data_IF_183441394160
#
_entry.id   IF_183441394160
#
_cell.length_a   1.000
_cell.length_b   1.000
_cell.length_c   1.000
_cell.angle_alpha   90.00
_cell.angle_beta   90.00
_cell.angle_gamma   90.00
#
_symmetry.space_group_name_H-M   'P 1'
#
loop_
_entity.id
_entity.type
_entity.pdbx_description
1 polymer ?
#
# COMPACT_ATOMS: atom_id res chain seq x y z
N UNK A 1 -6.07 31.49 1.22
CA UNK A 1 -6.64 29.61 1.72
C UNK A 1 -5.78 29.07 0.69
N UNK A 2 -5.41 28.39 1.95
CA UNK A 2 -4.53 26.88 1.46
C UNK A 2 -5.42 25.96 1.44
N UNK A 3 -5.63 26.06 0.04
CA UNK A 3 -6.42 24.74 0.29
C UNK A 3 -5.91 22.99 0.69
N UNK A 4 -6.75 22.32 1.63
CA UNK A 4 -6.62 21.28 2.42
C UNK A 4 -6.17 20.41 1.14
N UNK A 5 -5.27 19.96 0.50
CA UNK A 5 -5.37 18.64 0.13
C UNK A 5 -5.59 17.67 1.04
N UNK A 6 -6.33 16.58 1.27
CA UNK A 6 -6.72 16.05 2.51
C UNK A 6 -6.06 14.36 1.48
N UNK A 7 -5.25 14.02 2.00
CA UNK A 7 -4.95 12.64 1.46
C UNK A 7 -5.77 11.89 1.62
N UNK A 8 -6.63 11.74 2.28
CA UNK A 8 -8.12 11.21 2.55
C UNK A 8 -8.76 11.24 1.22
N UNK A 9 -9.06 12.13 0.74
CA UNK A 9 -9.79 12.58 -0.19
C UNK A 9 -9.26 11.87 -1.25
N UNK A 10 -7.84 11.56 -1.80
CA UNK A 10 -7.32 10.61 -2.90
C UNK A 10 -7.99 9.14 -1.98
N UNK A 11 -7.10 8.67 -0.89
CA UNK A 11 -8.43 7.30 -0.85
C UNK A 11 -9.21 6.99 -0.89
N UNK A 12 -10.31 8.17 -0.53
CA UNK A 12 -11.52 7.58 -0.77
C UNK A 12 -12.30 7.82 -2.41
N UNK A 13 -11.25 8.62 -3.31
CA UNK A 13 -11.47 8.25 -4.26
C UNK A 13 -11.30 7.07 -5.02
N UNK A 14 -10.42 6.83 -4.79
CA UNK A 14 -9.49 5.32 -5.18
C UNK A 14 -10.63 3.99 -4.49
N UNK A 15 -11.28 4.37 -3.17
CA UNK A 15 -11.94 3.38 -3.00
C UNK A 15 -13.24 3.00 -3.34
N UNK A 16 -13.80 4.25 -3.91
CA UNK A 16 -15.06 4.75 -4.82
C UNK A 16 -14.75 3.62 -5.88
N UNK A 17 -13.75 4.19 -6.89
CA UNK A 17 -13.74 3.57 -7.59
C UNK A 17 -13.21 2.14 -7.77
N UNK A 18 -12.94 1.42 -6.86
CA UNK A 18 -12.76 0.00 -6.87
C UNK A 18 -14.00 -0.87 -6.35
N UNK A 19 -14.62 0.14 -5.35
CA UNK A 19 -16.11 -0.15 -5.70
C UNK A 19 -16.91 -0.52 -6.70
N UNK A 20 -17.05 0.69 -7.45
CA UNK A 20 -18.17 1.20 -8.97
C UNK A 20 -17.04 -0.12 -10.10
N UNK A 21 -16.21 0.04 -9.88
CA UNK A 21 -15.51 -1.14 -10.55
C UNK A 21 -15.52 -2.71 -10.61
N UNK A 22 -15.81 -2.75 -9.03
CA UNK A 22 -16.05 -4.47 -8.84
C UNK A 22 -17.63 -5.02 -9.40
N UNK A 23 -18.54 -3.56 -9.28
CA UNK A 23 -20.36 -4.21 -9.60
C UNK A 23 -20.46 -3.85 -11.55
N UNK A 24 -19.72 -2.76 -11.83
CA UNK A 24 -19.69 -2.29 -13.07
C UNK A 24 -18.55 -3.02 -14.00
N UNK A 25 -17.64 -3.93 -13.51
CA UNK A 25 -16.53 -4.14 -14.57
C UNK A 25 -16.54 -5.26 -15.29
N UNK A 26 -15.24 -5.72 -15.81
CA UNK A 26 -15.30 -7.18 -16.87
C UNK A 26 -16.17 -8.09 -16.17
N UNK A 27 -15.98 -8.47 -15.04
CA UNK A 27 -16.32 -9.94 -13.90
C UNK A 27 -17.78 -9.15 -13.19
N UNK A 28 -19.01 -9.96 -12.90
CA UNK A 28 -19.78 -10.41 -12.59
C UNK A 28 -19.69 -11.03 -11.52
N UNK A 29 -19.51 -10.82 -10.27
CA UNK A 29 -19.08 -11.65 -9.28
C UNK A 29 -20.21 -12.53 -8.48
N UNK A 30 -20.09 -13.68 -8.96
CA UNK A 30 -21.27 -14.65 -7.98
C UNK A 30 -20.74 -14.56 -6.51
N UNK A 31 -21.79 -13.21 -5.51
CA UNK A 31 -21.67 -12.63 -4.69
C UNK A 31 -23.01 -13.72 -3.25
N UNK A 32 -23.38 -13.47 -2.14
CA UNK A 32 -24.40 -13.50 -1.94
C UNK A 32 -25.04 -12.60 -1.58
N UNK A 33 -24.94 -11.65 -1.31
CA UNK A 33 -25.87 -10.34 -1.29
C UNK A 33 -24.99 -8.87 -1.41
N UNK A 34 -25.07 -8.55 -2.95
CA UNK A 34 -24.81 -7.17 -3.40
C UNK A 34 -25.01 -6.07 -2.46
N UNK A 35 -26.35 -5.65 -1.73
CA UNK A 35 -26.47 -4.50 -0.89
C UNK A 35 -26.27 -5.19 0.41
N UNK A 36 -25.77 -5.99 0.96
CA UNK A 36 -24.77 -6.16 2.05
C UNK A 36 -23.83 -6.37 2.14
N UNK A 37 -23.05 -5.92 0.81
CA UNK A 37 -21.45 -5.50 0.48
C UNK A 37 -21.48 -3.91 0.48
N UNK A 38 -22.56 -3.59 -0.34
CA UNK A 38 -22.62 -2.11 -0.07
C UNK A 38 -22.91 -1.41 0.96
N UNK A 39 -23.38 -1.92 1.66
CA UNK A 39 -23.77 -1.03 2.95
C UNK A 39 -22.83 -0.76 3.73
N UNK A 40 -22.08 -2.39 4.09
CA UNK A 40 -20.84 -2.66 4.24
C UNK A 40 -20.09 -1.26 4.07
N UNK A 41 -19.97 -1.20 2.74
CA UNK A 41 -18.64 -0.39 2.74
C UNK A 41 -19.03 1.18 2.89
N UNK A 42 -20.20 1.99 2.93
CA UNK A 42 -20.70 2.99 3.16
C UNK A 42 -20.39 3.19 4.83
N UNK A 43 -20.65 1.91 5.54
CA UNK A 43 -20.29 2.12 7.16
C UNK A 43 -18.66 2.51 7.12
N UNK A 44 -17.94 1.30 6.47
CA UNK A 44 -16.39 1.58 6.48
C UNK A 44 -15.80 3.16 5.94
N UNK A 45 -16.32 3.24 5.09
CA UNK A 45 -16.11 4.85 4.08
C UNK A 45 -16.06 5.69 5.10
N UNK A 46 -17.73 5.87 5.98
CA UNK A 46 -17.85 6.72 6.59
C UNK A 46 -16.63 6.59 8.25
N UNK A 47 -16.78 5.51 8.24
CA UNK A 47 -15.62 5.45 9.80
C UNK A 47 -14.41 6.23 9.46
N UNK A 48 -13.65 5.81 8.51
CA UNK A 48 -12.49 6.46 7.98
C UNK A 48 -12.54 7.72 7.99
N UNK A 49 -13.76 8.38 7.79
CA UNK A 49 -13.75 9.93 7.50
C UNK A 49 -14.09 10.28 8.73
N UNK A 50 -14.60 10.03 9.81
CA UNK A 50 -15.16 10.03 11.30
C UNK A 50 -14.27 10.40 12.03
N UNK A 51 -12.69 9.22 12.03
CA UNK A 51 -12.22 9.39 12.55
C UNK A 51 -10.86 10.61 12.09
N UNK A 52 -10.64 10.32 10.80
CA UNK A 52 -10.07 11.70 9.94
C UNK A 52 -10.31 13.27 10.98
N UNK A 53 -12.02 13.23 10.49
CA UNK A 53 -12.43 14.34 10.74
C UNK A 53 -12.62 14.72 12.78
N UNK A 54 -12.84 13.70 13.34
CA UNK A 54 -12.01 13.95 14.69
C UNK A 54 -10.76 14.06 14.90
N UNK A 55 -9.84 13.87 14.17
CA UNK A 55 -8.63 14.61 14.39
C UNK A 55 -8.28 15.79 14.15
N UNK A 56 -8.89 15.99 12.72
CA UNK A 56 -8.42 17.35 12.36
C UNK A 56 -8.81 18.67 12.98
N UNK A 57 -10.37 17.90 13.00
CA UNK A 57 -11.24 18.60 13.98
C UNK A 57 -12.20 19.71 12.42
N UNK A 58 -13.27 20.05 12.69
CA UNK A 58 -14.36 20.72 11.95
C UNK A 58 -13.88 22.01 11.07
N UNK A 59 -13.13 22.31 10.14
CA UNK A 59 -12.83 23.46 9.90
C UNK A 59 -13.49 24.23 10.54
N UNK A 60 -13.44 25.03 11.25
CA UNK A 60 -14.12 26.09 12.16
C UNK A 60 -13.90 27.21 10.90
N UNK A 61 -15.10 27.64 10.26
CA UNK A 61 -15.41 29.00 9.10
C UNK A 61 -14.80 30.11 9.23
N UNK A 62 -14.08 30.48 10.44
CA UNK A 62 -13.53 31.66 10.85
C UNK A 62 -12.11 32.15 9.67
N UNK A 63 -12.68 32.78 8.79
CA UNK A 63 -11.68 33.57 7.55
C UNK A 63 -11.09 34.61 7.51
N UNK A 64 -11.53 35.34 8.71
CA UNK A 64 -10.95 36.84 8.85
C UNK A 64 -10.44 36.71 10.20
N UNK A 65 -8.93 36.87 10.46
CA UNK A 65 -7.73 37.44 11.10
C UNK A 65 -6.38 36.61 10.61
N UNK A 66 -5.51 38.07 10.32
CA UNK A 66 -4.25 37.33 10.60
C UNK A 66 -3.03 36.77 9.78
N UNK A 67 -3.09 35.67 9.04
CA UNK A 67 -2.56 35.30 8.30
C UNK A 67 -1.40 36.06 7.11
N UNK A 68 -1.32 37.12 6.72
CA UNK A 68 -0.67 37.80 5.52
C UNK A 68 1.24 37.63 6.19
N UNK A 69 1.28 38.06 7.01
CA UNK A 69 2.25 38.74 8.17
C UNK A 69 2.78 37.40 8.17
N UNK A 70 2.49 36.16 8.34
CA UNK A 70 3.36 34.95 8.97
C UNK A 70 3.73 34.03 7.92
N UNK A 71 3.18 34.40 6.79
CA UNK A 71 3.64 33.28 5.70
C UNK A 71 5.04 33.40 5.00
N UNK A 72 5.61 34.59 4.96
CA UNK A 72 6.78 34.87 4.59
C UNK A 72 8.08 34.28 5.44
N UNK A 73 8.19 34.07 6.65
CA UNK A 73 8.96 33.33 7.67
C UNK A 73 8.68 32.03 7.12
N UNK A 74 7.95 31.74 6.97
CA UNK A 74 7.84 30.10 7.57
C UNK A 74 7.63 28.78 6.16
N UNK A 75 7.99 29.60 5.62
CA UNK A 75 8.70 28.55 4.27
C UNK A 75 10.30 28.72 4.36
N UNK A 76 11.01 28.84 5.14
CA UNK A 76 12.55 28.72 5.46
C UNK A 76 12.32 26.80 4.94
N UNK A 77 13.39 27.32 4.14
CA UNK A 77 13.84 25.66 3.06
C UNK A 77 14.54 24.98 4.59
N UNK A 78 13.21 23.62 4.77
CA UNK A 78 13.56 22.82 5.67
C UNK A 78 14.41 22.06 5.32
N UNK A 79 16.01 22.18 5.73
CA UNK A 79 16.85 21.19 5.42
C UNK A 79 16.52 19.97 5.82
N UNK A 80 17.34 18.91 4.97
CA UNK A 80 17.36 17.43 5.33
C UNK A 80 18.19 17.21 6.97
N UNK A 81 17.95 17.59 8.34
CA UNK A 81 18.99 17.30 8.78
C UNK A 81 20.21 15.80 8.59
N UNK A 82 21.18 16.70 9.42
CA UNK A 82 22.26 15.13 9.26
C UNK A 82 21.76 13.73 9.82
N UNK A 83 21.19 13.48 10.69
CA UNK A 83 20.67 12.46 11.09
C UNK A 83 19.32 12.18 10.50
N UNK A 84 18.98 12.65 9.43
CA UNK A 84 17.70 11.99 8.40
C UNK A 84 18.66 11.78 7.45
N UNK A 85 19.46 12.54 6.87
CA UNK A 85 20.80 11.81 5.63
C UNK A 85 21.49 10.64 6.43
N UNK A 86 21.55 10.44 7.23
CA UNK A 86 22.18 9.19 7.79
C UNK A 86 21.44 8.27 7.71
N UNK A 87 20.15 8.46 8.60
CA UNK A 87 18.81 7.33 8.07
C UNK A 87 18.94 6.76 6.77
N UNK A 88 18.66 7.69 6.28
CA UNK A 88 18.35 7.73 4.97
C UNK A 88 19.59 6.53 4.20
N UNK A 89 20.74 6.89 4.24
CA UNK A 89 22.22 6.35 3.68
C UNK A 89 21.92 4.63 4.02
N UNK A 90 21.54 4.57 5.39
CA UNK A 90 21.30 3.08 5.74
C UNK A 90 20.15 2.40 5.64
N UNK A 91 19.02 3.19 5.25
CA UNK A 91 18.05 2.52 4.84
C UNK A 91 18.21 2.41 3.31
N UNK A 92 18.93 2.87 2.55
CA UNK A 92 18.88 2.20 1.01
C UNK A 92 20.07 1.36 1.15
N UNK A 93 20.74 1.15 2.09
CA UNK A 93 21.98 -0.05 2.26
C UNK A 93 20.98 -1.02 2.64
N UNK A 94 20.42 -0.85 3.65
CA UNK A 94 19.26 -2.15 4.21
C UNK A 94 18.67 -2.54 3.34
N UNK A 95 17.75 -1.69 2.14
CA UNK A 95 17.03 -2.27 0.86
C UNK A 95 17.75 -3.33 0.24
N UNK A 96 19.01 -2.68 -0.43
CA UNK A 96 19.85 -3.45 -1.28
C UNK A 96 20.17 -4.52 -0.71
N UNK A 97 20.91 -5.03 0.13
CA UNK A 97 21.26 -6.04 1.63
C UNK A 97 19.83 -6.99 1.10
N UNK A 98 19.03 -6.38 1.78
CA UNK A 98 17.70 -7.44 2.17
C UNK A 98 17.26 -7.73 0.60
N UNK A 99 16.97 -7.40 -0.20
CA UNK A 99 16.11 -7.40 -1.49
C UNK A 99 17.44 -8.63 -2.35
N UNK A 100 18.48 -8.67 -2.28
CA UNK A 100 19.22 -8.89 -2.70
C UNK A 100 19.28 -10.42 -1.95
N UNK A 101 19.24 -10.13 -0.82
CA UNK A 101 19.67 -11.49 -0.07
C UNK A 101 18.22 -12.54 0.04
N UNK A 102 17.48 -11.57 -0.16
CA UNK A 102 15.81 -12.41 -0.76
C UNK A 102 15.59 -13.04 -2.16
N UNK A 103 15.78 -12.72 -2.92
CA UNK A 103 16.43 -13.39 -4.14
C UNK A 103 17.00 -14.35 -4.32
N UNK A 104 18.29 -14.44 -3.50
CA UNK A 104 19.30 -15.45 -3.30
C UNK A 104 18.87 -16.68 -2.28
N UNK A 105 18.30 -16.29 -1.28
CA UNK A 105 16.86 -17.28 -0.57
C UNK A 105 16.24 -18.50 -1.19
N UNK A 106 15.37 -17.33 -1.91
CA UNK A 106 14.12 -17.87 -2.09
C UNK A 106 14.85 -19.24 -4.40
N UNK A 107 14.92 -18.26 -4.32
CA UNK A 107 15.26 -18.89 -6.01
C UNK A 107 16.99 -19.28 -5.70
N UNK A 108 17.85 -19.37 -4.98
CA UNK A 108 18.78 -19.65 -5.21
C UNK A 108 20.02 -18.76 -6.03
N UNK A 109 19.47 -17.91 -6.62
CA UNK A 109 20.60 -17.38 -8.08
C UNK A 109 19.45 -15.54 -7.70
N UNK A 110 20.68 -14.77 -8.21
CA UNK A 110 20.39 -13.26 -8.03
C UNK A 110 21.02 -12.80 -9.44
N UNK A 111 20.30 -13.47 -10.61
CA UNK A 111 19.96 -12.39 -11.66
C UNK A 111 20.03 -11.96 -12.63
N UNK A 112 20.52 -10.38 -13.01
CA UNK A 112 19.46 -9.39 -13.98
C UNK A 112 19.40 -10.01 -15.16
N UNK A 113 19.81 -10.88 -15.93
CA UNK A 113 19.41 -11.45 -17.17
C UNK A 113 18.26 -12.22 -17.36
N UNK A 114 18.65 -12.77 -16.16
CA UNK A 114 17.13 -13.83 -15.27
C UNK A 114 15.75 -13.08 -14.95
N UNK A 115 15.97 -11.92 -14.79
CA UNK A 115 14.83 -10.84 -14.39
C UNK A 115 14.02 -10.75 -15.50
N UNK A 116 14.25 -10.88 -16.71
CA UNK A 116 13.65 -10.50 -17.71
C UNK A 116 13.39 -11.62 -18.98
N UNK A 117 14.19 -12.69 -18.60
CA UNK A 117 13.67 -14.21 -19.53
C UNK A 117 12.49 -15.12 -18.68
N UNK A 118 12.81 -15.11 -17.53
CA UNK A 118 12.25 -16.35 -16.19
C UNK A 118 11.03 -15.30 -15.79
N UNK A 119 10.75 -14.07 -15.54
CA UNK A 119 9.71 -13.72 -14.91
C UNK A 119 8.61 -14.72 -14.21
N UNK A 120 7.94 -15.25 -15.60
CA UNK A 120 6.46 -16.30 -14.88
C UNK A 120 6.96 -17.54 -14.52
N UNK A 121 7.98 -18.25 -14.74
CA UNK A 121 8.82 -18.99 -14.25
C UNK A 121 9.06 -19.29 -12.58
N UNK A 122 9.43 -17.75 -12.43
CA UNK A 122 9.87 -17.46 -11.13
C UNK A 122 8.72 -17.16 -10.42
N UNK A 123 8.20 -16.42 -10.77
CA UNK A 123 6.85 -16.53 -9.72
C UNK A 123 6.22 -17.41 -9.11
N UNK A 124 6.22 -18.68 -10.11
CA UNK A 124 5.42 -19.92 -9.36
C UNK A 124 6.45 -20.68 -8.57
N UNK A 125 7.74 -20.38 -9.06
CA UNK A 125 8.71 -21.32 -8.17
C UNK A 125 8.78 -20.55 -6.48
N UNK A 126 8.65 -19.29 -6.57
CA UNK A 126 8.82 -18.77 -5.43
C UNK A 126 7.23 -18.83 -4.68
N UNK A 127 6.31 -19.20 -5.43
CA UNK A 127 5.05 -19.81 -4.74
C UNK A 127 5.34 -21.00 -3.56
N UNK A 128 5.93 -22.11 -4.50
CA UNK A 128 6.35 -23.32 -3.93
C UNK A 128 7.38 -23.08 -2.21
N UNK A 129 8.57 -22.24 -3.07
CA UNK A 129 9.15 -21.82 -1.60
C UNK A 129 8.47 -21.90 -0.40
N UNK A 130 7.43 -20.78 -0.64
CA UNK A 130 6.81 -20.04 0.50
C UNK A 130 6.16 -20.83 1.21
N UNK A 131 5.93 -22.38 1.17
CA UNK A 131 5.13 -23.61 2.28
C UNK A 131 6.10 -24.21 2.86
N UNK A 132 7.46 -24.08 3.09
CA UNK A 132 8.46 -24.81 3.69
C UNK A 132 9.21 -24.54 4.59
N UNK A 133 9.94 -22.94 4.47
CA UNK A 133 10.88 -22.26 4.71
C UNK A 133 11.00 -21.26 5.99
N UNK A 134 10.10 -21.32 6.27
CA UNK A 134 10.33 -19.83 8.05
C UNK A 134 11.34 -20.27 8.57
N UNK A 135 12.50 -21.23 8.32
CA UNK A 135 13.44 -21.43 9.41
C UNK A 135 14.56 -20.47 8.99
N UNK A 136 14.79 -19.91 7.98
CA UNK A 136 16.54 -19.48 6.98
C UNK A 136 16.55 -18.07 8.25
N UNK A 137 17.68 -18.45 8.63
CA UNK A 137 18.20 -17.18 9.66
C UNK A 137 18.24 -15.87 9.06
N UNK A 138 18.59 -16.01 8.19
CA UNK A 138 19.08 -14.88 7.10
C UNK A 138 17.50 -13.54 6.86
N UNK A 139 16.27 -14.51 7.03
CA UNK A 139 14.81 -14.06 6.62
C UNK A 139 14.75 -13.63 8.18
N UNK A 140 15.13 -13.61 9.20
CA UNK A 140 14.84 -13.16 10.43
C UNK A 140 15.52 -12.26 10.70
N UNK A 141 16.51 -11.84 10.63
CA UNK A 141 17.62 -10.49 10.62
C UNK A 141 16.70 -9.66 9.39
N UNK A 142 16.34 -9.68 8.24
CA UNK A 142 15.81 -9.14 7.26
C UNK A 142 14.56 -8.47 8.02
N UNK A 143 13.36 -9.60 8.63
CA UNK A 143 12.10 -9.33 9.43
C UNK A 143 12.27 -8.08 10.46
N UNK A 144 13.17 -8.60 11.49
CA UNK A 144 13.78 -7.72 12.71
C UNK A 144 13.93 -6.31 12.05
N UNK A 145 14.88 -6.00 10.71
CA UNK A 145 15.67 -4.86 10.28
C UNK A 145 14.87 -4.15 9.60
N UNK A 146 13.19 -4.83 9.27
CA UNK A 146 12.76 -4.24 7.72
C UNK A 146 12.32 -2.76 8.08
N UNK A 147 12.69 -2.37 9.17
CA UNK A 147 11.48 -1.04 10.10
C UNK A 147 12.46 0.35 9.16
N UNK A 148 14.20 -0.35 9.22
CA UNK A 148 14.81 0.33 8.86
C UNK A 148 14.83 1.16 6.92
N UNK A 149 14.54 -0.44 6.34
CA UNK A 149 14.39 0.14 5.06
C UNK A 149 13.00 1.27 4.67
N UNK A 150 12.07 1.55 5.31
CA UNK A 150 10.68 2.36 5.61
C UNK A 150 11.11 3.79 5.07
N UNK A 151 12.39 4.23 5.62
CA UNK A 151 12.66 5.51 5.18
C UNK A 151 13.31 6.03 3.83
N UNK A 152 13.90 5.09 3.14
CA UNK A 152 14.73 4.94 2.21
C UNK A 152 13.25 6.06 1.00
N UNK A 153 12.52 5.63 0.28
CA UNK A 153 11.56 6.35 -0.71
C UNK A 153 11.35 7.32 0.31
N UNK A 154 10.72 7.46 1.23
CA UNK A 154 10.23 8.52 1.73
C UNK A 154 10.86 9.83 2.21
N UNK A 155 12.07 9.78 2.56
CA UNK A 155 13.24 10.68 2.62
C UNK A 155 13.81 11.07 1.07
N UNK A 156 13.95 10.14 0.41
CA UNK A 156 14.46 10.21 -1.07
C UNK A 156 13.73 11.02 -1.89
N UNK A 157 12.46 10.74 -1.49
CA UNK A 157 11.85 11.40 -2.61
C UNK A 157 11.19 12.14 -2.43
N UNK A 158 10.95 13.40 -1.51
CA UNK A 158 10.77 14.01 -0.79
C UNK A 158 11.70 15.35 -0.57
N UNK A 159 13.21 14.84 0.01
CA UNK A 159 14.23 16.18 -0.11
C UNK A 159 15.12 15.41 -1.36
N UNK A 160 14.76 14.85 -1.99
CA UNK A 160 15.27 14.70 -3.37
C UNK A 160 16.49 15.85 -3.99
N UNK A 161 15.66 16.97 -3.74
CA UNK A 161 16.60 18.33 -3.95
C UNK A 161 17.35 19.01 -3.17
N UNK A 162 17.51 18.05 -2.40
CA UNK A 162 18.67 18.94 -0.91
C UNK A 162 19.89 17.11 -0.69
N UNK A 163 19.25 16.20 -1.41
CA UNK A 163 20.48 15.15 -1.33
C UNK A 163 21.81 15.56 -2.00
N UNK A 164 22.97 14.79 -1.97
CA UNK A 164 23.93 14.89 -2.68
C UNK A 164 23.91 14.29 -3.79
N UNK A 165 25.15 14.96 -5.04
CA UNK A 165 24.89 13.57 -6.30
C UNK A 165 24.96 12.26 -5.50
N UNK A 166 26.12 11.59 -4.61
CA UNK A 166 25.59 10.22 -4.22
C UNK A 166 24.87 9.84 -3.26
N UNK A 167 23.61 10.82 -2.54
CA UNK A 167 22.65 10.46 -2.13
C UNK A 167 21.64 10.05 -3.21
N UNK A 168 21.52 10.97 -4.02
CA UNK A 168 20.93 10.72 -5.50
C UNK A 168 20.83 9.34 -6.46
N UNK A 169 22.46 9.38 -6.50
CA UNK A 169 22.80 7.78 -7.06
C UNK A 169 22.71 6.69 -6.12
N UNK A 170 22.78 6.65 -4.93
CA UNK A 170 22.28 5.60 -4.11
C UNK A 170 20.70 5.24 -4.33
N UNK A 171 20.02 6.38 -3.88
CA UNK A 171 17.96 6.14 -4.18
C UNK A 171 18.19 5.52 -5.42
N UNK A 172 18.91 6.01 -6.70
CA UNK A 172 19.08 5.65 -7.92
C UNK A 172 19.04 4.07 -7.96
N UNK A 173 20.11 3.90 -7.35
CA UNK A 173 20.57 2.48 -7.59
C UNK A 173 19.92 1.79 -6.60
N UNK A 174 19.30 2.40 -5.01
CA UNK A 174 18.09 1.45 -4.64
C UNK A 174 16.51 1.07 -5.17
N UNK A 175 16.55 1.96 -6.21
CA UNK A 175 15.11 1.69 -6.89
C UNK A 175 15.29 0.73 -7.86
N UNK A 176 16.65 0.66 -8.72
CA UNK A 176 16.87 -0.13 -9.81
C UNK A 176 16.68 -2.30 -8.91
N UNK A 177 17.33 -1.94 -8.20
CA UNK A 177 17.76 -3.21 -7.40
C UNK A 177 16.38 -3.42 -6.84
N UNK A 178 15.74 -3.15 -6.03
CA UNK A 178 13.99 -2.95 -5.93
C UNK A 178 13.10 -3.49 -6.95
N UNK A 179 13.89 -3.03 -8.37
CA UNK A 179 12.78 -3.06 -9.18
C UNK A 179 13.12 -5.05 -10.38
N UNK A 180 14.80 -4.87 -9.77
CA UNK A 180 15.12 -6.07 -10.27
C UNK A 180 14.76 -7.21 -9.67
N UNK A 181 14.82 -7.15 -8.27
CA UNK A 181 14.04 -7.92 -7.19
C UNK A 181 12.64 -8.63 -7.88
N UNK A 182 11.74 -7.95 -7.72
CA UNK A 182 10.47 -7.62 -8.52
C UNK A 182 10.14 -8.33 -9.67
N UNK A 183 11.20 -7.71 -10.35
CA UNK A 183 11.11 -8.85 -12.05
C UNK A 183 11.65 -10.47 -11.41
N UNK A 184 12.68 -10.70 -10.88
CA UNK A 184 13.55 -11.74 -10.24
C UNK A 184 12.04 -12.74 -9.72
N UNK A 185 11.50 -12.08 -9.02
CA UNK A 185 10.47 -13.01 -8.07
C UNK A 185 9.21 -12.95 -9.13
N UNK A 186 9.10 -12.24 -10.13
CA UNK A 186 8.03 -12.30 -10.88
C UNK A 186 6.82 -11.52 -10.37
N UNK A 187 7.54 -10.27 -9.25
CA UNK A 187 5.99 -9.73 -8.56
C UNK A 187 5.99 -8.16 -9.16
N UNK A 188 5.00 -7.41 -9.15
CA UNK A 188 5.29 -6.08 -9.18
C UNK A 188 4.23 -5.09 -8.06
N UNK A 189 4.40 -5.75 -6.67
CA UNK A 189 4.22 -4.96 -5.71
C UNK A 189 5.05 -4.45 -5.46
N UNK A 190 6.57 -4.38 -5.32
CA UNK A 190 7.58 -3.30 -4.88
C UNK A 190 7.69 -2.22 -5.68
N UNK A 191 7.29 -2.44 -7.01
CA UNK A 191 7.25 -1.03 -8.15
C UNK A 191 6.01 -0.27 -7.75
N UNK A 192 4.78 -1.44 -7.13
CA UNK A 192 3.56 -0.30 -6.93
C UNK A 192 4.01 0.28 -5.54
N UNK A 193 4.69 -0.49 -4.79
CA UNK A 193 5.13 0.62 -3.06
C UNK A 193 6.05 1.90 -4.09
N UNK A 194 7.00 1.71 -4.59
CA UNK A 194 7.59 2.51 -4.95
C UNK A 194 6.75 3.91 -5.71
N UNK A 195 6.44 3.72 -6.29
CA UNK A 195 4.80 4.42 -7.63
C UNK A 195 4.45 5.37 -6.25
N UNK A 196 3.65 4.37 -5.01
CA UNK A 196 2.83 4.99 -4.72
C UNK A 196 3.09 6.34 -3.58
N UNK A 197 4.24 5.72 -3.24
CA UNK A 197 4.95 6.82 -2.37
C UNK A 197 5.79 7.95 -2.86
N UNK A 198 6.19 7.89 -4.05
CA UNK A 198 6.71 8.84 -5.06
C UNK A 198 5.32 9.48 -5.58
N UNK A 199 3.95 9.63 -5.72
CA UNK A 199 2.98 10.22 -5.89
C UNK A 199 2.24 10.71 -4.59
N UNK A 200 2.60 10.18 -3.68
CA UNK A 200 2.32 10.60 -2.14
C UNK A 200 3.03 11.72 -1.86
N UNK A 201 4.59 11.42 -2.24
CA UNK A 201 5.41 13.07 -2.04
C UNK A 201 5.03 13.97 -2.85
N UNK A 202 5.12 14.01 -3.81
CA UNK A 202 4.47 14.50 -5.01
C UNK A 202 3.07 15.44 -4.56
N UNK A 203 2.30 14.64 -4.22
CA UNK A 203 0.69 15.34 -3.59
C UNK A 203 1.14 16.19 -2.16
N UNK A 204 1.93 16.03 -1.19
CA UNK A 204 1.91 16.39 -0.23
C UNK A 204 3.58 17.81 -0.41
N UNK A 205 4.17 17.51 -1.43
CA UNK A 205 5.81 18.19 -1.47
C UNK A 205 4.33 19.73 -2.24
N UNK A 206 4.26 20.44 -1.71
CA UNK A 206 3.49 21.67 -1.81
C UNK A 206 4.74 22.98 -2.21
N UNK A 207 5.35 23.51 -3.23
CA UNK A 207 5.85 23.73 -3.88
C UNK A 207 5.47 25.24 -4.53
N UNK A 208 5.09 26.49 -3.59
CA UNK A 208 5.05 27.73 -3.90
C UNK A 208 6.10 28.23 -4.69
N UNK A 209 6.28 28.78 -6.48
CA UNK A 209 7.85 29.05 -6.50
C UNK A 209 7.51 31.09 -6.65
N UNK A 210 8.23 31.72 -6.30
CA UNK A 210 7.94 33.12 -6.67
C UNK A 210 8.71 33.24 -8.19
N UNK A 211 7.65 33.57 -9.06
CA UNK A 211 8.14 34.11 -10.48
C UNK A 211 9.04 35.09 -10.24
N UNK A 212 9.55 36.05 -11.13
CA UNK A 212 10.35 36.85 -11.46
C UNK A 212 9.96 38.33 -10.80
N UNK A 213 8.39 38.66 -10.78
CA UNK A 213 7.85 39.27 -10.29
C UNK A 213 7.51 39.18 -9.07
N UNK A 214 8.03 38.30 -8.33
CA UNK A 214 7.66 38.06 -6.80
C UNK A 214 6.05 37.62 -6.69
N UNK A 215 5.37 36.78 -7.28
CA UNK A 215 4.13 36.52 -7.12
C UNK A 215 4.06 34.79 -7.30
N UNK A 216 3.45 34.40 -6.65
CA UNK A 216 3.46 32.81 -6.16
C UNK A 216 2.97 32.13 -7.28
N UNK A 217 3.93 31.63 -8.14
CA UNK A 217 3.34 30.13 -9.25
C UNK A 217 3.52 29.01 -8.32
N UNK A 218 2.41 28.17 -8.48
CA UNK A 218 2.11 26.76 -8.07
C UNK A 218 3.03 26.40 -9.00
N UNK A 219 4.07 25.18 -8.79
CA UNK A 219 4.58 24.11 -9.37
C UNK A 219 3.76 23.16 -9.60
N UNK A 220 3.10 22.80 -10.92
CA UNK A 220 2.37 21.68 -11.49
C UNK A 220 2.99 20.62 -11.57
N UNK A 221 3.14 20.01 -10.80
CA UNK A 221 3.67 18.53 -10.26
C UNK A 221 2.47 17.09 -11.02
N UNK A 222 1.28 17.83 -11.81
CA UNK A 222 0.34 16.83 -12.11
C UNK A 222 0.86 16.00 -13.87
N UNK A 223 1.82 16.51 -14.83
CA UNK A 223 2.50 15.72 -15.94
C UNK A 223 3.54 14.76 -15.38
N UNK A 224 3.98 15.10 -14.59
CA UNK A 224 5.23 13.96 -13.61
C UNK A 224 4.26 12.72 -13.30
N UNK A 225 3.54 13.32 -12.04
CA UNK A 225 2.38 11.94 -11.67
C UNK A 225 1.87 11.36 -12.77
N UNK A 226 1.34 12.13 -13.71
CA UNK A 226 0.61 11.10 -15.14
C UNK A 226 1.65 10.47 -15.95
N UNK A 227 2.88 10.91 -15.75
CA UNK A 227 3.99 10.01 -16.82
C UNK A 227 4.39 8.69 -15.76
N UNK A 228 4.52 8.96 -14.59
CA UNK A 228 4.96 7.29 -13.86
C UNK A 228 3.85 6.55 -13.37
N UNK A 229 2.42 7.01 -13.48
CA UNK A 229 1.37 6.39 -13.52
C UNK A 229 1.55 5.68 -14.38
N UNK A 230 1.33 6.23 -15.57
CA UNK A 230 1.67 5.62 -17.02
C UNK A 230 2.69 4.43 -17.06
N UNK A 231 4.08 4.92 -16.90
CA UNK A 231 4.90 3.80 -16.85
C UNK A 231 4.95 2.46 -16.02
N UNK A 232 4.44 2.97 -14.55
CA UNK A 232 3.63 1.89 -13.66
C UNK A 232 2.69 0.81 -14.46
N UNK A 233 1.43 1.19 -15.04
CA UNK A 233 0.70 1.10 -15.43
C UNK A 233 0.80 -0.37 -16.81
N UNK A 234 1.76 0.53 -17.86
CA UNK A 234 2.16 -0.38 -18.69
C UNK A 234 3.45 -1.70 -18.51
N UNK A 235 4.23 -1.44 -16.84
CA UNK A 235 5.11 -2.29 -16.75
C UNK A 235 4.43 -3.47 -15.99
N UNK A 236 2.97 -3.32 -15.38
CA UNK A 236 2.25 -3.90 -14.62
C UNK A 236 1.77 -4.47 -15.87
N UNK A 237 1.13 -4.55 -16.46
CA UNK A 237 0.20 -5.08 -17.85
C UNK A 237 1.17 -6.02 -18.25
N UNK A 238 2.63 -5.64 -18.80
CA UNK A 238 3.64 -6.47 -19.36
C UNK A 238 3.81 -7.83 -17.95
N UNK A 239 4.15 -7.17 -17.17
CA UNK A 239 4.51 -8.52 -15.79
C UNK A 239 3.28 -9.28 -16.06
N UNK A 240 2.17 -9.14 -15.39
CA UNK A 240 0.69 -9.53 -16.16
C UNK A 240 0.37 -10.65 -17.34
N UNK A 241 0.88 -9.97 -18.36
CA UNK A 241 1.09 -10.81 -19.41
C UNK A 241 2.06 -11.86 -19.62
N UNK A 242 3.59 -11.57 -18.86
CA UNK A 242 4.35 -12.48 -19.46
C UNK A 242 3.74 -13.60 -17.94
N UNK A 243 3.54 -13.76 -16.96
CA UNK A 243 2.63 -14.14 -16.51
C UNK A 243 1.60 -15.28 -16.75
N UNK A 244 0.38 -14.78 -17.16
CA UNK A 244 -0.36 -15.52 -18.17
C UNK A 244 0.37 -16.28 -18.85
N UNK A 245 1.04 -16.06 -20.01
CA UNK A 245 1.93 -17.07 -20.69
C UNK A 245 3.12 -18.34 -19.82
N UNK A 246 3.08 -18.31 -18.97
CA UNK A 246 4.09 -19.04 -18.26
C UNK A 246 3.43 -19.88 -17.84
N UNK A 247 1.65 -19.92 -17.79
CA UNK A 247 1.01 -21.25 -17.47
C UNK A 247 0.58 -21.68 -18.67
N UNK A 248 0.80 -22.71 -19.38
CA UNK A 248 0.52 -23.34 -20.42
C UNK A 248 -0.63 -23.25 -20.78
N UNK A 249 -1.67 -22.55 -20.18
CA UNK A 249 -3.10 -21.88 -20.36
C UNK A 249 -3.01 -21.47 -21.50
N UNK A 250 -1.97 -20.39 -22.41
CA UNK A 250 -2.14 -20.02 -23.46
C UNK A 250 -2.89 -20.64 -24.83
N UNK A 251 -3.15 -21.61 -24.47
CA UNK A 251 -3.97 -22.49 -25.64
C UNK A 251 -5.25 -22.59 -26.15
N UNK A 252 -6.41 -22.19 -24.58
CA UNK A 252 -7.58 -21.77 -25.10
C UNK A 252 -8.60 -20.47 -24.65
N UNK A 253 -9.45 -20.37 -25.54
CA UNK A 253 -10.29 -18.88 -25.51
C UNK A 253 -10.84 -18.87 -23.68
N UNK A 254 -10.31 -17.44 -23.78
CA UNK A 254 -10.53 -16.38 -22.48
C UNK A 254 -10.78 -17.39 -21.28
N UNK A 255 -9.29 -17.53 -20.59
CA UNK A 255 -9.65 -18.40 -19.50
C UNK A 255 -9.98 -17.25 -18.32
N UNK A 256 -10.77 -17.68 -17.82
CA UNK A 256 -11.45 -16.78 -16.59
C UNK A 256 -10.68 -17.01 -15.39
N UNK A 257 -9.33 -16.68 -14.79
CA UNK A 257 -9.36 -17.40 -13.90
C UNK A 257 -9.86 -17.16 -12.56
N UNK A 258 -11.28 -16.68 -12.84
CA UNK A 258 -12.29 -16.51 -11.35
C UNK A 258 -13.65 -17.33 -12.30
N UNK A 259 -13.27 -18.46 -13.16
CA UNK A 259 -14.40 -18.97 -14.26
C UNK A 259 -15.39 -19.20 -12.41
N UNK A 260 -15.19 -20.37 -11.60
CA UNK A 260 -15.98 -20.57 -10.35
C UNK A 260 -16.65 -19.66 -9.22
N UNK A 261 -16.25 -18.18 -9.92
CA UNK A 261 -16.68 -17.22 -8.95
C UNK A 261 -17.11 -15.92 -9.42
N UNK A 262 -17.07 -15.94 -10.61
CA UNK A 262 -17.46 -15.07 -11.27
C UNK A 262 -17.72 -15.23 -12.98
N UNK A 263 -18.61 -14.92 -13.39
CA UNK A 263 -19.03 -14.66 -15.00
C UNK A 263 -18.73 -13.68 -15.65
N UNK A 264 -17.77 -13.87 -16.68
CA UNK A 264 -17.67 -12.54 -18.00
C UNK A 264 -18.85 -11.67 -18.49
N UNK A 265 -18.70 -10.75 -18.55
CA UNK A 265 -19.80 -9.61 -19.26
C UNK A 265 -19.53 -10.04 -20.84
N UNK A 266 -20.84 -9.88 -21.46
CA UNK A 266 -20.35 -9.99 -22.70
C UNK A 266 -19.56 -8.14 -23.61
N UNK A 267 -20.16 -7.46 -22.33
CA UNK A 267 -19.72 -5.68 -22.66
C UNK A 267 -19.38 -5.28 -21.44
N UNK A 268 -18.81 -3.69 -21.38
CA UNK A 268 -19.06 -3.23 -19.98
C UNK A 268 -19.00 -1.80 -21.04
N UNK A 269 -19.27 -0.90 -20.21
CA UNK A 269 -19.49 0.76 -20.64
C UNK A 269 -18.13 1.02 -21.60
N UNK A 270 -16.85 0.87 -20.69
CA UNK A 270 -15.86 1.24 -21.13
C UNK A 270 -15.56 0.40 -22.53
N UNK A 271 -16.13 -1.10 -22.65
CA UNK A 271 -15.65 -1.45 -23.87
C UNK A 271 -16.69 -0.47 -25.04
N UNK A 272 -17.56 0.28 -24.90
CA UNK A 272 -18.40 0.86 -25.81
C UNK A 272 -17.47 2.19 -26.37
N UNK A 273 -16.29 2.85 -25.68
CA UNK A 273 -15.72 4.19 -25.72
C UNK A 273 -14.25 3.47 -26.25
N UNK A 274 -13.60 2.37 -25.69
CA UNK A 274 -12.22 2.13 -26.05
C UNK A 274 -12.04 0.93 -27.09
N UNK A 275 -13.69 -0.04 -27.38
CA UNK A 275 -13.41 -1.05 -28.05
C UNK A 275 -13.11 -2.27 -27.30
N UNK A 276 -12.02 -2.91 -28.17
CA UNK A 276 -11.44 -4.49 -27.64
C UNK A 276 -10.00 -3.59 -27.75
N UNK A 277 -9.51 -3.20 -27.05
CA UNK A 277 -8.25 -2.62 -27.14
C UNK A 277 -7.32 -2.83 -25.81
N UNK A 278 -5.93 -2.63 -26.09
CA UNK A 278 -5.14 -2.60 -25.00
C UNK A 278 -5.43 -1.88 -23.76
N UNK A 279 -6.11 -0.93 -23.71
CA UNK A 279 -6.37 -0.15 -22.72
C UNK A 279 -7.69 -0.81 -21.96
N UNK A 280 -8.70 -1.20 -22.75
CA UNK A 280 -9.57 -2.55 -22.22
C UNK A 280 -8.86 -3.47 -21.60
N UNK A 281 -8.20 -4.48 -21.92
CA UNK A 281 -7.41 -5.14 -21.32
C UNK A 281 -6.58 -4.45 -19.60
N UNK A 282 -6.23 -3.48 -20.40
CA UNK A 282 -5.43 -3.32 -19.06
C UNK A 282 -6.23 -2.29 -17.88
N UNK A 283 -7.70 -2.09 -18.25
CA UNK A 283 -8.92 -1.33 -17.64
C UNK A 283 -9.16 -2.92 -16.39
N UNK A 284 -9.24 -3.76 -17.50
CA UNK A 284 -9.70 -5.60 -16.96
C UNK A 284 -9.21 -5.85 -15.56
N UNK A 285 -7.50 -6.16 -15.88
CA UNK A 285 -6.38 -6.56 -15.38
C UNK A 285 -6.42 -5.47 -14.15
N UNK A 286 -6.02 -4.66 -14.15
CA UNK A 286 -5.78 -3.38 -12.77
C UNK A 286 -6.80 -3.32 -12.20
N UNK A 287 -8.21 -3.34 -12.79
CA UNK A 287 -9.36 -3.13 -12.35
C UNK A 287 -10.22 -4.57 -11.49
N UNK A 288 -10.08 -5.98 -12.14
CA UNK A 288 -9.91 -7.30 -11.60
C UNK A 288 -9.20 -7.34 -9.86
N UNK A 289 -7.35 -6.57 -9.91
CA UNK A 289 -6.30 -7.13 -9.57
C UNK A 289 -7.00 -5.90 -8.07
N UNK A 290 -7.20 -5.34 -8.38
CA UNK A 290 -7.54 -3.92 -7.01
C UNK A 290 -8.87 -4.23 -6.47
N UNK A 291 -10.03 -5.21 -7.19
CA UNK A 291 -11.70 -4.97 -6.64
C UNK A 291 -11.88 -6.58 -6.20
N UNK A 292 -10.58 -7.80 -6.35
CA UNK A 292 -11.30 -9.39 -6.46
C UNK A 292 -11.54 -9.48 -5.25
N UNK A 293 -10.87 -8.57 -3.83
CA UNK A 293 -10.89 -8.69 -2.44
C UNK A 293 -12.01 -9.01 -2.14
N UNK A 294 -12.81 -7.96 -2.93
CA UNK A 294 -14.49 -7.81 -2.13
C UNK A 294 -15.11 -8.64 -2.42
N UNK A 295 -14.84 -9.95 -3.19
CA UNK A 295 -15.51 -11.16 -3.22
C UNK A 295 -15.69 -12.17 -2.00
N UNK A 296 -14.15 -12.07 -1.56
CA UNK A 296 -13.72 -12.61 -0.12
C UNK A 296 -14.44 -11.90 0.84
N UNK A 297 -14.64 -10.36 0.80
CA UNK A 297 -15.43 -9.73 1.98
C UNK A 297 -17.05 -10.17 1.77
N UNK A 298 -17.16 -10.11 0.53
CA UNK A 298 -18.86 -10.47 0.77
C UNK A 298 -19.82 -12.06 0.96
N UNK A 299 -18.55 -13.52 1.02
CA UNK A 299 -18.16 -14.24 1.74
C UNK A 299 -18.27 -14.02 3.43
N UNK A 300 -16.90 -13.73 3.59
CA UNK A 300 -16.65 -13.53 5.20
C UNK A 300 -18.57 -12.83 5.72
N UNK A 301 -18.78 -11.83 4.78
CA UNK A 301 -19.95 -10.88 6.18
C UNK A 301 -21.37 -12.27 6.40
N UNK A 302 -21.06 -13.52 5.37
CA UNK A 302 -22.10 -15.00 5.71
C UNK A 302 -21.41 -15.91 6.70
N UNK A 303 -20.19 -15.58 7.04
CA UNK A 303 -19.43 -16.60 8.15
C UNK A 303 -19.50 -16.43 9.55
N UNK A 304 -19.87 -17.29 10.40
CA UNK A 304 -19.78 -16.90 12.32
C UNK A 304 -18.55 -16.73 12.10
N UNK A 305 -18.31 -15.64 13.24
CA UNK A 305 -16.88 -15.17 13.78
C UNK A 305 -16.25 -16.17 14.67
N UNK A 306 -15.14 -16.59 14.23
CA UNK A 306 -14.40 -17.37 15.46
C UNK A 306 -13.30 -16.37 16.31
N UNK A 307 -12.91 -16.66 16.95
CA UNK A 307 -11.98 -15.68 17.88
C UNK A 307 -10.48 -16.05 17.99
N UNK A 308 -9.66 -15.25 16.78
CA UNK A 308 -8.51 -15.07 16.84
C UNK A 308 -7.62 -14.95 18.12
N UNK A 309 -8.40 -14.22 19.09
CA UNK A 309 -7.76 -13.86 20.01
C UNK A 309 -7.25 -12.16 19.75
N UNK A 310 -7.52 -11.80 18.98
CA UNK A 310 -7.59 -10.33 18.14
C UNK A 310 -5.74 -10.39 17.51
N UNK A 311 -5.44 -11.39 17.10
CA UNK A 311 -4.27 -11.55 16.54
C UNK A 311 -4.60 -12.03 14.69
N UNK A 312 -6.10 -12.27 14.33
CA UNK A 312 -6.38 -12.72 13.34
C UNK A 312 -6.19 -11.40 12.22
N UNK A 313 -5.96 -10.36 12.72
CA UNK A 313 -5.36 -8.80 11.88
C UNK A 313 -4.24 -8.94 10.70
N UNK A 314 -3.19 -10.23 10.83
CA UNK A 314 -2.14 -9.88 10.53
C UNK A 314 -1.80 -11.61 10.18
N UNK A 315 -1.88 -12.48 8.70
CA UNK A 315 -1.19 -13.65 8.71
C UNK A 315 0.12 -13.85 9.42
N UNK A 316 1.00 -12.97 9.42
CA UNK A 316 2.28 -13.34 9.90
C UNK A 316 2.39 -13.39 11.36
N UNK A 317 1.32 -12.49 12.37
CA UNK A 317 1.29 -12.51 13.70
C UNK A 317 0.85 -14.55 13.56
N UNK A 318 -0.46 -14.40 12.82
CA UNK A 318 -1.18 -15.99 13.05
C UNK A 318 0.22 -17.40 13.00
N UNK A 319 0.81 -17.00 12.35
CA UNK A 319 2.21 -17.65 12.04
C UNK A 319 2.65 -17.94 12.78
N UNK A 320 3.28 -16.77 13.27
CA UNK A 320 4.27 -16.95 14.32
C UNK A 320 3.62 -17.38 15.75
N UNK A 321 2.08 -17.31 15.91
CA UNK A 321 1.70 -17.92 16.74
C UNK A 321 1.32 -18.80 17.06
N UNK A 322 1.08 -19.85 15.41
CA UNK A 322 0.90 -21.25 15.39
C UNK A 322 2.54 -22.05 15.50
N UNK A 323 3.13 -21.23 14.98
CA UNK A 323 4.68 -21.58 14.97
C UNK A 323 4.96 -21.82 16.36
N UNK A 324 4.99 -20.65 17.24
CA UNK A 324 5.87 -20.67 18.17
C UNK A 324 4.80 -21.44 19.77
N UNK A 325 3.78 -20.92 19.41
CA UNK A 325 2.18 -21.70 20.98
C UNK A 325 2.08 -22.80 20.33
N UNK A 326 2.36 -23.53 19.06
CA UNK A 326 1.59 -24.75 19.07
C UNK A 326 -0.03 -24.91 18.42
N UNK A 327 -0.52 -23.43 17.98
CA UNK A 327 -1.62 -23.14 17.72
C UNK A 327 -2.35 -23.52 16.46
N UNK A 328 -3.37 -23.79 16.14
CA UNK A 328 -3.82 -23.60 14.97
C UNK A 328 -4.95 -22.69 14.62
N UNK A 329 -4.94 -21.13 14.92
CA UNK A 329 -5.30 -19.91 14.99
C UNK A 329 -5.95 -19.45 13.32
N UNK A 330 -4.64 -20.24 12.37
CA UNK A 330 -5.03 -20.03 11.16
C UNK A 330 -6.38 -20.26 10.58
N UNK A 331 -6.88 -21.50 11.14
CA UNK A 331 -8.31 -22.20 10.42
C UNK A 331 -9.37 -21.43 11.07
N UNK A 332 -9.36 -20.42 11.97
CA UNK A 332 -10.13 -19.21 12.90
C UNK A 332 -10.25 -18.45 11.95
N UNK A 333 -9.34 -17.94 11.17
CA UNK A 333 -9.56 -16.40 10.29
C UNK A 333 -10.30 -16.49 8.72
N UNK A 334 -11.24 -15.54 9.17
CA UNK A 334 -12.21 -15.15 7.78
C UNK A 334 -12.06 -15.68 7.02
N UNK A 335 -10.11 -15.35 6.32
CA UNK A 335 -9.65 -16.18 5.03
C UNK A 335 -9.95 -17.07 4.64
N UNK A 336 -9.48 -18.33 5.86
CA UNK A 336 -9.44 -19.68 5.80
C UNK A 336 -10.86 -20.49 5.84
N UNK A 337 -12.01 -20.13 6.88
CA UNK A 337 -13.41 -19.98 6.52
C UNK A 337 -13.59 -20.25 5.17
N UNK A 338 -13.22 -18.42 4.78
CA UNK A 338 -14.05 -18.51 3.08
C UNK A 338 -13.18 -19.89 2.45
N UNK A 339 -12.08 -20.30 2.55
CA UNK A 339 -11.67 -21.22 1.67
C UNK A 339 -12.81 -22.62 1.64
N UNK A 340 -12.83 -23.00 3.11
CA UNK A 340 -12.99 -23.83 3.04
C UNK A 340 -14.67 -24.05 3.00
N UNK A 341 -15.54 -23.02 2.97
CA UNK A 341 -17.16 -22.95 2.69
C UNK A 341 -17.41 -22.91 1.01
N UNK A 342 -16.41 -21.71 0.99
CA UNK A 342 -16.79 -21.50 -0.90
C UNK A 342 -15.59 -21.73 -1.89
N UNK A 343 -14.50 -22.21 -1.41
CA UNK A 343 -13.83 -22.71 -2.45
C UNK A 343 -12.83 -22.00 -2.76
N UNK A 344 -13.11 -20.46 -1.96
CA UNK A 344 -12.19 -19.22 -2.58
C UNK A 344 -10.78 -19.12 -2.11
N UNK A 345 -9.45 -19.74 -2.97
CA UNK A 345 -8.21 -20.27 -2.59
C UNK A 345 -7.63 -18.49 -1.56
N UNK A 346 -7.12 -19.38 -0.60
CA UNK A 346 -6.45 -18.10 0.59
C UNK A 346 -5.05 -18.44 0.03
N UNK A 347 -4.40 -17.23 -0.41
CA UNK A 347 -3.03 -17.03 -0.81
C UNK A 347 -3.07 -16.96 -2.46
N UNK A 348 -4.09 -17.43 -2.59
CA UNK A 348 -4.08 -17.08 -4.73
C UNK A 348 -4.37 -16.08 -4.90
N UNK A 349 -5.82 -16.05 -3.96
CA UNK A 349 -6.59 -14.27 -4.83
C UNK A 349 -6.83 -13.84 -2.73
N UNK A 350 -6.66 -12.29 -2.99
CA UNK A 350 -6.36 -11.73 -2.04
C UNK A 350 -7.81 -11.35 -0.91
N UNK A 351 -7.80 -11.65 -0.17
CA UNK A 351 -8.70 -11.64 1.03
C UNK A 351 -8.52 -10.23 1.59
N UNK A 352 -9.66 -9.37 1.22
CA UNK A 352 -9.20 -7.81 1.16
C UNK A 352 -8.78 -7.57 2.86
N UNK A 353 -8.61 -6.53 2.85
CA UNK A 353 -7.86 -5.81 4.47
C UNK A 353 -8.80 -5.76 5.17
N UNK A 354 -10.17 -5.61 4.95
CA UNK A 354 -11.16 -5.77 5.65
C UNK A 354 -11.64 -7.10 6.64
N UNK A 355 -11.54 -8.48 5.63
CA UNK A 355 -11.40 -9.66 5.99
C UNK A 355 -10.68 -9.96 7.13
N UNK A 356 -9.59 -9.39 6.65
CA UNK A 356 -8.39 -9.83 8.07
C UNK A 356 -8.74 -8.91 8.95
N UNK A 357 -9.09 -7.82 9.21
CA UNK A 357 -9.12 -7.15 10.13
C UNK A 357 -10.51 -7.60 11.12
N UNK A 358 -11.40 -7.98 10.31
CA UNK A 358 -12.56 -8.55 10.61
C UNK A 358 -12.35 -10.04 11.09
N UNK A 359 -11.12 -10.44 11.24
CA UNK A 359 -10.77 -12.46 11.88
C UNK A 359 -10.43 -12.02 13.28
N UNK A 360 -9.69 -10.59 13.20
CA UNK A 360 -9.39 -10.41 14.99
C UNK A 360 -10.43 -9.18 15.79
N UNK A 361 -11.95 -8.74 15.55
CA UNK A 361 -12.13 -8.16 15.69
C UNK A 361 -13.99 -8.16 15.52
N UNK A 362 -14.36 -9.22 14.78
CA UNK A 362 -16.12 -8.83 14.12
C UNK A 362 -15.94 -8.03 13.17
N UNK A 363 -17.02 -7.89 12.30
CA UNK A 363 -17.74 -7.01 11.38
C UNK A 363 -18.03 -6.24 11.84
N UNK A 364 -18.39 -5.94 13.56
CA UNK A 364 -19.25 -4.95 14.27
C UNK A 364 -17.84 -4.29 15.32
N UNK A 365 -16.58 -4.89 14.83
CA UNK A 365 -15.17 -4.37 15.96
C UNK A 365 -15.07 -3.67 14.57
N UNK A 366 -14.60 -3.75 13.58
CA UNK A 366 -13.91 -3.59 12.52
C UNK A 366 -13.95 -1.65 11.77
N UNK A 367 -15.20 -1.44 11.65
CA UNK A 367 -15.81 0.18 11.39
C UNK A 367 -14.92 1.14 12.20
N UNK A 368 -15.16 0.45 13.95
CA UNK A 368 -14.29 1.11 15.12
C UNK A 368 -12.22 0.96 14.58
N UNK A 369 -11.92 0.20 14.10
CA UNK A 369 -11.02 -0.28 13.51
C UNK A 369 -10.91 0.89 12.45
N UNK A 370 -11.59 1.13 11.70
CA UNK A 370 -11.57 1.82 10.23
C UNK A 370 -11.38 3.49 10.44
N UNK A 371 -11.80 3.91 11.74
CA UNK A 371 -11.79 4.85 12.49
C UNK A 371 -10.57 5.88 13.24
N UNK A 372 -9.80 4.07 14.11
CA UNK A 372 -8.58 4.74 14.53
C UNK A 372 -7.89 4.85 13.02
N UNK A 373 -7.89 4.12 12.10
CA UNK A 373 -7.06 4.23 10.91
C UNK A 373 -6.95 5.69 10.69
N UNK A 374 -8.28 6.52 10.38
CA UNK A 374 -8.49 7.49 9.89
C UNK A 374 -8.13 8.63 10.92
N UNK A 375 -8.32 8.32 11.97
CA UNK A 375 -7.26 9.21 13.32
C UNK A 375 -5.82 9.49 12.93
N UNK A 376 -5.42 8.01 12.92
CA UNK A 376 -3.81 7.97 12.51
C UNK A 376 -3.31 8.79 11.82
N UNK A 377 -4.20 8.00 10.49
CA UNK A 377 -3.39 9.01 9.07
C UNK A 377 -3.40 10.58 9.05
N UNK A 378 -4.79 11.17 9.86
CA UNK A 378 -4.51 12.51 9.82
C UNK A 378 -4.06 13.16 11.55
N UNK A 379 -3.58 12.13 12.22
CA UNK A 379 -2.35 12.72 12.93
C UNK A 379 -0.98 12.67 12.68
N UNK A 380 -0.87 11.64 11.68
CA UNK A 380 0.56 11.38 11.02
C UNK A 380 0.51 12.53 10.05
N UNK A 381 -0.11 13.30 9.09
CA UNK A 381 -0.35 14.05 7.87
C UNK A 381 0.11 15.36 8.34
N UNK A 382 -1.22 15.58 9.92
CA UNK A 382 -0.98 16.95 10.42
C UNK A 382 0.45 17.52 11.13
N UNK A 383 1.00 16.14 11.79
CA UNK A 383 2.67 16.33 12.16
C UNK A 383 3.46 17.03 11.19
N UNK A 384 3.36 15.49 10.31
CA UNK A 384 4.26 15.98 9.09
C UNK A 384 4.05 17.59 8.39
N UNK A 385 2.99 17.80 7.99
CA UNK A 385 2.68 19.34 7.51
C UNK A 385 3.34 20.53 8.90
N UNK A 386 3.07 20.14 9.95
CA UNK A 386 3.63 21.24 11.50
C UNK A 386 5.11 21.01 11.18
N UNK A 387 5.86 19.99 11.20
CA UNK A 387 7.31 19.47 11.96
C UNK A 387 8.32 19.02 10.61
N UNK A 388 7.18 18.67 9.87
CA UNK A 388 8.49 17.87 8.77
C UNK A 388 9.32 17.00 8.66
N UNK A 389 8.91 16.56 10.23
CA UNK A 389 9.80 14.84 10.43
C UNK A 389 10.10 13.89 9.62
N UNK A 390 10.97 13.25 9.51
CA UNK A 390 11.11 11.89 8.56
C UNK A 390 10.11 10.60 9.20
N UNK A 391 9.80 10.75 10.09
CA UNK A 391 9.29 10.05 11.22
C UNK A 391 7.47 9.80 10.92
N UNK A 392 7.17 10.89 11.18
CA UNK A 392 5.97 11.25 10.58
C UNK A 392 5.38 10.81 9.12
N UNK A 393 7.18 11.28 7.94
CA UNK A 393 6.61 11.15 7.11
C UNK A 393 6.45 9.38 6.06
N UNK A 394 7.17 8.90 7.46
CA UNK A 394 7.33 7.22 6.83
C UNK A 394 6.22 6.79 7.21
N UNK A 395 5.66 7.32 8.41
CA UNK A 395 4.20 6.77 8.94
C UNK A 395 3.17 6.87 7.95
N UNK A 396 3.50 7.64 7.21
CA UNK A 396 2.19 8.35 6.27
C UNK A 396 2.13 7.77 5.31
N UNK A 397 3.35 7.47 4.55
CA UNK A 397 3.45 6.56 3.66
C UNK A 397 2.89 5.16 3.48
N UNK A 398 3.39 4.48 4.87
CA UNK A 398 2.68 3.07 5.39
C UNK A 398 0.96 3.68 5.23
N UNK A 399 0.87 4.11 5.98
CA UNK A 399 -0.50 4.48 6.24
C UNK A 399 -1.49 4.66 4.79
N UNK A 400 -0.80 5.68 3.81
CA UNK A 400 -1.11 5.71 2.21
C UNK A 400 -1.43 4.56 1.67
N UNK A 401 -0.11 3.76 2.00
CA UNK A 401 -0.05 2.31 1.11
C UNK A 401 -1.07 1.61 1.65
N UNK A 402 -1.05 1.61 2.90
CA UNK A 402 -2.54 0.59 3.93
C UNK A 402 -3.85 0.83 3.17
N UNK A 403 -4.11 2.17 2.97
CA UNK A 403 -5.45 2.99 2.39
C UNK A 403 -5.53 2.65 1.27
N UNK A 404 -4.95 2.72 0.13
CA UNK A 404 -4.69 1.62 -1.21
C UNK A 404 -4.93 0.19 -1.18
N UNK A 405 -4.39 -0.45 -0.24
CA UNK A 405 -4.54 -1.89 -0.46
C UNK A 405 -5.50 -2.00 -0.03
N UNK A 406 -6.34 -1.29 0.94
CA UNK A 406 -7.62 -2.11 2.03
C UNK A 406 -8.09 -2.98 0.94
N UNK A 407 -8.33 -2.48 -0.45
CA UNK A 407 -9.41 -3.64 -1.39
C UNK A 407 -8.70 -5.19 -1.00
N UNK A 408 -7.66 -5.02 -1.29
CA UNK A 408 -6.86 -6.14 -1.71
C UNK A 408 -6.55 -7.26 -0.04
N UNK A 409 -5.52 -6.78 0.61
CA UNK A 409 -5.20 -7.23 1.65
C UNK A 409 -4.36 -6.20 2.40
N UNK A 410 -4.47 -6.58 4.05
CA UNK A 410 -3.79 -5.90 4.82
C UNK A 410 -1.81 -5.80 4.50
N UNK A 411 -1.32 -4.91 3.67
CA UNK A 411 -0.34 -5.24 2.71
C UNK A 411 0.52 -4.89 3.93
N UNK A 412 0.36 -3.79 4.77
CA UNK A 412 1.67 -3.61 6.14
C UNK A 412 1.52 -4.24 7.39
N UNK A 413 0.43 -5.35 7.26
CA UNK A 413 0.73 -6.53 8.21
C UNK A 413 0.66 -7.82 7.67
N UNK A 414 0.55 -7.83 6.45
CA UNK A 414 0.65 -9.28 5.37
C UNK A 414 1.60 -10.27 6.00
N UNK A 415 2.84 -9.64 5.32
CA UNK A 415 4.52 -10.56 5.61
C UNK A 415 4.87 -9.99 7.08
N UNK A 416 5.72 -11.29 7.57
CA UNK A 416 6.52 -10.59 9.29
C UNK A 416 7.30 -9.52 8.35
N UNK A 417 8.14 -9.36 8.18
CA UNK A 417 9.03 -8.35 7.48
C UNK A 417 7.58 -7.03 7.52
N UNK A 418 6.98 -6.68 6.88
CA UNK A 418 6.08 -5.64 7.04
C UNK A 418 5.43 -5.49 8.05
N UNK A 419 5.19 -6.49 8.64
CA UNK A 419 4.46 -6.55 10.52
C UNK A 419 5.68 -5.64 11.41
N UNK A 420 6.62 -6.09 10.81
CA UNK A 420 7.60 -5.53 11.96
C UNK A 420 8.16 -4.41 11.66
N UNK A 421 8.55 -3.99 10.09
CA UNK A 421 8.55 -2.17 9.80
C UNK A 421 7.64 -1.70 10.02
N UNK A 422 6.46 -1.77 10.23
CA UNK A 422 5.18 -0.99 10.26
C UNK A 422 5.01 -1.16 11.98
N UNK A 423 5.40 -2.01 13.16
CA UNK A 423 5.39 -1.70 14.34
C UNK A 423 6.19 -0.55 14.65
N UNK A 424 7.77 -0.77 14.05
CA UNK A 424 9.20 0.09 14.16
C UNK A 424 8.93 1.32 13.95
N UNK A 425 8.32 1.94 12.46
CA UNK A 425 7.78 2.86 12.29
C UNK A 425 6.68 4.03 13.29
N UNK A 426 5.91 3.24 13.33
CA UNK A 426 4.94 3.53 14.59
C UNK A 426 5.30 3.76 16.03
N UNK A 427 6.87 3.04 16.59
CA UNK A 427 7.05 2.96 17.48
C UNK A 427 7.92 4.33 17.58
N UNK A 428 8.81 4.56 16.66
CA UNK A 428 9.71 5.81 16.47
C UNK A 428 8.88 7.51 15.72
N UNK A 429 7.74 6.87 15.58
CA UNK A 429 6.64 7.85 15.31
C UNK A 429 6.11 8.56 16.59
N UNK A 430 5.88 7.42 17.66
CA UNK A 430 5.30 7.84 18.47
C UNK A 430 6.22 8.28 19.79
N UNK A 431 7.85 8.10 19.80
CA UNK A 431 8.65 8.47 20.49
C UNK A 431 8.99 9.88 19.92
N UNK A 432 9.35 10.09 19.09
CA UNK A 432 9.49 11.49 18.90
C UNK A 432 8.50 12.47 18.71
N UNK A 433 7.28 12.04 18.96
CA UNK A 433 6.16 13.00 19.41
C UNK A 433 6.28 13.58 20.89
N UNK A 434 6.68 12.59 21.65
CA UNK A 434 6.66 12.98 22.86
C UNK A 434 8.14 13.93 23.04
N UNK A 435 9.22 14.06 22.05
CA UNK A 435 10.36 14.99 22.36
C UNK A 435 9.51 16.70 21.73
N UNK A 436 9.15 16.67 21.08
CA UNK A 436 8.38 17.77 20.27
C UNK A 436 8.19 18.51 21.00
N UNK A 437 6.52 17.67 21.50
CA UNK A 437 5.84 18.62 22.63
C UNK A 437 6.52 19.08 23.86
N UNK A 438 7.41 18.10 24.54
CA UNK A 438 8.52 18.76 25.54
C UNK A 438 9.02 20.16 25.20
N UNK A 439 9.96 20.50 24.10
CA UNK A 439 10.21 21.70 23.68
C UNK A 439 9.42 22.89 23.30
N UNK A 440 8.36 22.27 22.58
CA UNK A 440 7.30 23.46 22.64
C UNK A 440 7.33 23.95 24.00
N UNK A 441 6.64 22.81 25.18
CA UNK A 441 6.83 23.46 26.13
C UNK A 441 7.83 24.16 27.29
N UNK A 442 8.27 24.29 26.78
CA UNK A 442 10.21 24.51 27.45
C UNK A 442 10.59 26.00 26.49
N UNK A 443 9.39 26.29 25.86
CA UNK A 443 9.76 27.13 25.04
C UNK A 443 8.29 28.67 25.73
#
# INVERSE_FOLDING_TARGET
MIQRNNILKYINVYLIFTIIYYFTGRYSWKIPSDLKLIFYFIIIIISINIGYILRTGIPRFNSNMRSKMDIKHKYDKILLSKNANRLFIVSCISIIFFQIMWVQTVLGKFDVFDAFSNIGQNYYERLEFSTGNDKVFSMQIRTLLWGLTLYAYPIGFYFFKQLTRKGKLLLFITIIVDVLVSLNMGISKNIGDITLIFILCMLIQKKYRFNTFGRLRKVNNKGKIILIVALFFSMFYIIQMVRDSATDISSSKAFNPYSSFADVRSSTFYDTIFGNSAITSLIDKIGAYVSHGYTGLAYALEIPFHNTYGLGFSRALIEYTDQYLGTSLQTQTYPAMIEQVYGWPNGIYWPSAFTWFASAVTFFGLPIIMMIYGWVLASAEKRFKKFQDVFSLALLTQLFIMGLYLPANAQIFQSRASLFGTIFVSIAYILTRRRIKRSEASK
#
